data_IF_553618228476
#
_entry.id   IF_553618228476
#
_cell.length_a   1.000
_cell.length_b   1.000
_cell.length_c   1.000
_cell.angle_alpha   90.00
_cell.angle_beta   90.00
_cell.angle_gamma   90.00
#
_symmetry.space_group_name_H-M   'P 1'
#
loop_
_entity.id
_entity.type
_entity.pdbx_description
1 polymer ?
#
# COMPACT_ATOMS: atom_id res chain seq x y z
N UNK A 1 4.21 61.66 -1.06
CA UNK A 1 4.41 60.40 -0.85
C UNK A 1 3.59 59.16 -0.42
N UNK A 2 1.89 59.38 -0.86
CA UNK A 2 1.25 58.36 -0.35
C UNK A 2 0.68 58.05 -1.03
N UNK A 3 0.49 58.62 -2.64
CA UNK A 3 0.05 58.05 -3.55
C UNK A 3 0.33 56.87 -4.40
N UNK A 4 2.25 56.83 -4.09
CA UNK A 4 2.82 55.60 -4.65
C UNK A 4 2.59 54.39 -4.02
N UNK A 5 2.45 53.91 -2.99
CA UNK A 5 1.86 52.96 -1.85
C UNK A 5 0.88 52.23 -2.18
N UNK A 6 0.01 53.60 -2.56
CA UNK A 6 -1.48 52.52 -3.09
C UNK A 6 -1.53 52.17 -4.57
N UNK A 7 -0.77 52.36 -5.47
CA UNK A 7 -0.50 51.88 -6.71
C UNK A 7 -0.17 50.68 -6.75
N UNK A 8 0.74 50.81 -5.14
CA UNK A 8 2.02 49.25 -5.12
C UNK A 8 1.40 48.52 -5.17
N UNK A 9 0.28 48.78 -3.92
CA UNK A 9 -0.60 47.54 -3.10
C UNK A 9 -1.29 47.11 -4.27
N UNK A 10 -1.90 48.22 -5.23
CA UNK A 10 -3.13 47.38 -6.06
C UNK A 10 -2.32 46.87 -7.25
N UNK A 11 -1.48 46.97 -7.53
CA UNK A 11 -0.92 45.88 -8.34
C UNK A 11 -0.03 44.46 -8.00
N UNK A 12 0.36 44.65 -6.59
CA UNK A 12 0.71 43.47 -5.97
C UNK A 12 -0.85 42.66 -5.86
N UNK A 13 -2.15 42.82 -5.16
CA UNK A 13 -3.51 42.41 -5.29
C UNK A 13 -3.94 41.91 -6.67
N UNK A 14 -4.07 43.08 -7.71
CA UNK A 14 -4.04 42.53 -9.06
C UNK A 14 -2.92 41.38 -9.43
N UNK A 15 -1.94 41.39 -9.39
CA UNK A 15 -0.84 40.22 -9.20
C UNK A 15 -1.19 38.83 -8.66
N UNK A 16 -1.18 38.57 -7.49
CA UNK A 16 -1.86 37.83 -6.52
C UNK A 16 -3.52 37.09 -6.92
N UNK A 17 -4.16 38.23 -7.29
CA UNK A 17 -5.56 37.78 -7.75
C UNK A 17 -5.02 36.51 -9.06
N UNK A 18 -4.12 37.48 -10.28
CA UNK A 18 -3.77 36.92 -11.25
C UNK A 18 -3.54 35.20 -11.20
N UNK A 19 -2.58 35.46 -10.03
CA UNK A 19 -1.47 33.96 -10.08
C UNK A 19 -2.41 32.80 -9.64
N UNK A 20 -3.83 33.26 -8.95
CA UNK A 20 -4.28 32.87 -7.89
C UNK A 20 -5.49 32.22 -9.18
N UNK A 21 -5.91 32.79 -10.08
CA UNK A 21 -6.77 32.45 -11.46
C UNK A 21 -5.61 31.57 -12.13
N UNK A 22 -4.70 32.10 -12.38
CA UNK A 22 -3.96 30.76 -13.12
C UNK A 22 -3.58 29.90 -12.64
N UNK A 23 -3.19 29.62 -11.25
CA UNK A 23 -3.41 28.34 -10.62
C UNK A 23 -4.78 27.77 -10.37
N UNK A 24 -5.93 28.06 -10.45
CA UNK A 24 -7.32 27.78 -10.45
C UNK A 24 -7.63 27.14 -12.12
N UNK A 25 -6.88 28.07 -13.00
CA UNK A 25 -7.04 27.50 -14.60
C UNK A 25 -6.38 26.35 -14.78
N UNK A 26 -4.91 26.31 -14.14
CA UNK A 26 -4.00 25.18 -14.43
C UNK A 26 -4.91 24.19 -14.15
N UNK A 27 -5.37 24.26 -12.45
CA UNK A 27 -5.91 22.94 -11.94
C UNK A 27 -7.05 22.40 -12.28
N UNK A 28 -7.83 23.23 -13.62
CA UNK A 28 -8.92 22.62 -14.03
C UNK A 28 -9.03 21.72 -14.94
N UNK A 29 -7.58 21.13 -15.72
CA UNK A 29 -7.49 20.36 -16.56
C UNK A 29 -6.02 18.79 -16.16
N UNK A 30 -5.85 18.74 -14.84
CA UNK A 30 -5.73 17.52 -14.51
C UNK A 30 -7.07 16.79 -14.12
N UNK A 31 -6.97 15.53 -15.28
CA UNK A 31 -6.96 14.66 -14.96
C UNK A 31 -7.50 13.88 -13.59
N UNK A 32 -8.35 13.39 -12.86
CA UNK A 32 -8.12 12.32 -11.53
C UNK A 32 -7.13 11.66 -11.18
N UNK A 33 -6.73 11.29 -12.04
CA UNK A 33 -5.40 10.19 -11.84
C UNK A 33 -3.90 11.21 -11.45
N UNK A 34 -4.01 9.97 -10.93
CA UNK A 34 -2.39 10.42 -9.67
C UNK A 34 -1.91 11.45 -8.91
N UNK A 35 -2.69 12.34 -7.98
CA UNK A 35 -1.95 13.06 -7.27
C UNK A 35 -1.02 11.74 -6.85
N UNK A 36 0.26 11.81 -6.84
CA UNK A 36 1.89 11.42 -6.06
C UNK A 36 1.93 12.13 -4.81
N UNK A 37 1.00 12.17 -3.73
CA UNK A 37 0.91 12.18 -2.23
C UNK A 37 1.91 11.52 -1.65
N UNK A 38 2.97 12.70 -1.27
CA UNK A 38 4.22 12.19 -0.34
C UNK A 38 3.76 13.02 1.18
N UNK A 39 3.75 11.60 1.78
CA UNK A 39 3.38 12.01 3.05
C UNK A 39 4.79 12.82 3.86
N UNK A 40 5.58 12.64 3.62
CA UNK A 40 7.14 13.00 4.13
C UNK A 40 7.10 14.45 4.45
N UNK A 41 7.03 15.23 5.29
CA UNK A 41 7.52 16.76 5.49
C UNK A 41 8.63 16.41 6.74
N UNK A 42 10.11 16.41 5.69
CA UNK A 42 11.37 16.54 6.64
C UNK A 42 11.24 16.83 7.73
N UNK A 43 10.10 17.95 8.64
CA UNK A 43 10.39 18.76 9.41
C UNK A 43 9.04 18.47 10.77
N UNK A 44 8.33 17.82 10.51
CA UNK A 44 6.91 17.39 10.38
C UNK A 44 7.24 16.63 11.60
N UNK A 45 6.71 16.02 13.19
CA UNK A 45 6.85 14.77 13.80
C UNK A 45 6.05 13.61 12.93
N UNK A 46 4.66 14.43 12.53
CA UNK A 46 3.23 13.69 11.94
C UNK A 46 2.86 14.00 11.03
N UNK A 47 2.02 12.72 10.29
CA UNK A 47 1.77 12.80 9.17
C UNK A 47 0.42 12.67 8.96
N UNK A 48 -0.80 12.68 8.39
CA UNK A 48 -1.67 12.30 8.41
C UNK A 48 -2.17 11.49 6.94
N UNK A 49 -2.26 10.36 6.96
CA UNK A 49 -2.86 9.47 5.65
C UNK A 49 -4.66 10.33 5.78
N UNK A 50 -4.97 10.45 4.73
CA UNK A 50 -6.09 11.04 4.38
C UNK A 50 -6.71 9.26 4.13
N UNK A 51 -7.85 9.13 5.21
CA UNK A 51 -9.07 7.96 4.78
C UNK A 51 -9.77 8.59 3.43
N UNK A 52 -9.84 7.99 2.61
CA UNK A 52 -9.70 8.33 1.26
C UNK A 52 -11.63 7.93 1.25
N UNK A 53 -11.82 7.05 2.19
CA UNK A 53 -13.28 6.12 1.94
C UNK A 53 -13.69 5.48 1.01
N UNK A 54 -12.54 5.80 -0.06
CA UNK A 54 -12.36 5.06 -1.11
C UNK A 54 -11.59 4.14 -0.83
N UNK A 55 -12.10 2.75 -0.45
CA UNK A 55 -11.47 1.76 -0.31
C UNK A 55 -11.56 0.75 -1.93
N UNK A 56 -10.54 0.99 -3.01
CA UNK A 56 -10.55 0.56 -4.00
C UNK A 56 -11.14 -0.84 -4.23
N UNK A 57 -11.74 -0.95 -4.85
CA UNK A 57 -12.46 -2.67 -4.94
C UNK A 57 -11.41 -3.97 -4.97
N UNK A 58 -11.26 -3.46 -3.47
CA UNK A 58 -9.56 -4.64 -3.00
C UNK A 58 -9.74 -6.44 -3.21
N UNK A 59 -9.60 -6.78 -4.28
CA UNK A 59 -9.75 -8.31 -4.68
C UNK A 59 -9.43 -8.98 -3.48
N UNK A 60 -10.25 -9.78 -2.32
CA UNK A 60 -9.60 -10.58 -1.72
C UNK A 60 -9.58 -12.27 -1.73
N UNK A 61 -8.25 -12.57 -0.82
CA UNK A 61 -8.61 -14.17 -1.19
C UNK A 61 -9.55 -14.73 -0.39
N UNK A 62 -9.89 -15.91 -0.16
CA UNK A 62 -10.65 -16.75 0.54
C UNK A 62 -10.70 -16.35 2.02
N UNK A 63 -9.72 -16.26 2.11
CA UNK A 63 -9.81 -15.51 3.69
C UNK A 63 -9.76 -14.51 4.04
N UNK A 64 -10.45 -13.64 3.37
CA UNK A 64 -10.82 -12.33 3.16
C UNK A 64 -9.25 -11.25 3.18
N UNK A 65 -8.24 -11.58 3.48
CA UNK A 65 -6.81 -11.10 3.35
C UNK A 65 -6.68 -10.06 1.80
N UNK A 66 -6.20 -8.84 1.65
CA UNK A 66 -6.43 -8.10 0.27
C UNK A 66 -5.29 -9.02 -0.24
N UNK A 67 -5.78 -9.43 -1.75
CA UNK A 67 -4.73 -9.25 -3.28
C UNK A 67 -4.06 -8.17 -3.03
N UNK A 68 -2.64 -7.85 -2.81
CA UNK A 68 -1.96 -6.65 -2.85
C UNK A 68 -1.94 -6.19 -4.31
N UNK A 69 -1.61 -4.58 -5.00
CA UNK A 69 -1.18 -4.96 -6.43
C UNK A 69 -0.47 -4.89 -6.85
N UNK A 70 -0.36 -5.80 -8.00
CA UNK A 70 0.56 -6.45 -8.94
C UNK A 70 1.80 -5.77 -8.66
N UNK A 71 2.19 -4.73 -8.82
CA UNK A 71 3.66 -4.09 -8.78
C UNK A 71 4.35 -4.75 -7.40
N UNK A 72 3.92 -4.93 -6.58
CA UNK A 72 4.45 -5.69 -5.38
C UNK A 72 4.48 -7.47 -5.18
N UNK A 73 4.02 -7.92 -6.88
CA UNK A 73 3.86 -9.81 -6.77
C UNK A 73 5.38 -10.00 -6.87
N UNK A 74 6.29 -9.11 -7.17
CA UNK A 74 7.70 -9.82 -7.16
C UNK A 74 7.98 -10.60 -8.80
N UNK A 75 7.17 -10.71 -9.48
CA UNK A 75 6.86 -11.00 -10.96
C UNK A 75 6.14 -12.68 -10.53
N UNK A 76 5.84 -12.56 -9.18
CA UNK A 76 5.02 -13.96 -8.80
C UNK A 76 3.60 -13.59 -9.46
N UNK A 77 3.40 -14.31 -10.77
CA UNK A 77 1.66 -14.59 -11.79
C UNK A 77 1.58 -13.56 -12.15
N UNK A 78 0.75 -13.32 -13.57
CA UNK A 78 0.30 -12.40 -14.41
C UNK A 78 -1.33 -11.88 -13.83
N UNK A 79 -1.47 -12.47 -13.24
CA UNK A 79 -2.95 -12.16 -12.80
C UNK A 79 -3.52 -12.85 -11.21
N UNK A 80 -4.49 -12.36 -10.56
CA UNK A 80 -4.72 -12.88 -9.14
C UNK A 80 -5.14 -14.38 -9.10
N UNK A 81 -5.29 -14.90 -9.81
CA UNK A 81 -5.30 -16.30 -9.70
C UNK A 81 -4.04 -17.36 -9.85
N UNK A 82 -3.07 -17.12 -10.00
CA UNK A 82 -1.06 -17.38 -10.84
C UNK A 82 -0.91 -16.73 -9.14
N UNK A 83 -1.31 -15.84 -8.91
CA UNK A 83 -0.43 -14.91 -7.82
C UNK A 83 -0.86 -16.02 -6.23
N UNK A 84 -2.07 -15.83 -6.10
CA UNK A 84 -3.03 -16.87 -5.25
C UNK A 84 -2.72 -18.54 -5.09
N UNK A 85 -2.25 -19.06 -6.01
CA UNK A 85 -1.45 -20.42 -6.21
C UNK A 85 -0.74 -20.43 -5.18
N UNK A 86 0.32 -19.37 -4.49
CA UNK A 86 0.51 -19.98 -3.33
C UNK A 86 -0.35 -21.17 -2.15
N UNK A 87 -1.44 -20.92 -2.28
CA UNK A 87 -2.39 -21.75 -1.34
C UNK A 87 -1.55 -23.04 -1.95
N UNK A 88 -1.73 -23.49 -3.20
CA UNK A 88 -1.28 -25.07 -3.59
C UNK A 88 0.32 -25.67 -2.98
N UNK A 89 0.88 -24.49 -2.56
CA UNK A 89 2.17 -24.68 -2.40
C UNK A 89 2.71 -24.66 -0.93
N UNK A 90 1.67 -24.02 -0.12
CA UNK A 90 1.70 -24.20 1.63
C UNK A 90 0.88 -25.10 1.84
N UNK A 91 -0.21 -25.96 1.29
CA UNK A 91 -1.00 -27.55 0.99
C UNK A 91 0.64 -28.40 1.06
N UNK A 92 1.31 -28.41 -0.19
CA UNK A 92 2.18 -29.25 -0.36
C UNK A 92 3.28 -29.37 0.85
N UNK A 93 3.97 -27.73 1.19
CA UNK A 93 4.63 -28.00 2.45
C UNK A 93 4.07 -28.74 3.84
N UNK A 94 2.88 -28.13 4.04
CA UNK A 94 1.87 -29.29 5.03
C UNK A 94 1.90 -30.92 4.82
N UNK A 95 1.87 -30.63 3.77
CA UNK A 95 1.39 -32.33 3.02
C UNK A 95 3.05 -33.25 4.06
N UNK A 96 4.30 -32.68 3.13
CA UNK A 96 5.53 -32.76 3.44
C UNK A 96 5.86 -32.93 5.03
N UNK A 97 5.57 -31.73 5.76
CA UNK A 97 5.44 -31.57 7.29
C UNK A 97 4.70 -33.34 7.57
N UNK A 98 3.88 -33.11 7.30
CA UNK A 98 3.04 -34.58 7.82
C UNK A 98 3.50 -35.95 7.63
N UNK A 99 4.15 -36.39 6.16
CA UNK A 99 5.08 -37.31 6.48
C UNK A 99 5.90 -37.44 6.93
N UNK A 100 6.57 -36.32 7.65
CA UNK A 100 7.68 -36.56 8.72
C UNK A 100 7.09 -36.11 10.13
N UNK A 101 6.28 -36.51 10.38
CA UNK A 101 5.75 -36.74 11.84
C UNK A 101 5.47 -35.50 12.32
N UNK A 102 5.17 -34.16 11.35
CA UNK A 102 5.45 -32.67 11.85
C UNK A 102 3.82 -32.07 11.69
N UNK A 103 3.33 -31.94 12.32
CA UNK A 103 1.73 -31.30 12.64
C UNK A 103 2.06 -29.68 12.45
N UNK A 104 1.17 -29.29 11.59
CA UNK A 104 1.18 -27.77 11.23
C UNK A 104 0.80 -27.20 12.76
N UNK A 105 -0.79 -27.60 13.03
CA UNK A 105 -1.52 -27.13 13.84
C UNK A 105 -0.81 -26.88 15.12
N UNK A 106 0.33 -27.85 15.45
CA UNK A 106 1.13 -27.39 16.89
C UNK A 106 1.96 -26.88 17.00
N UNK A 107 2.36 -26.13 15.87
CA UNK A 107 3.32 -25.16 15.70
C UNK A 107 3.13 -23.67 16.41
N UNK A 108 3.87 -23.69 18.00
CA UNK A 108 4.06 -22.52 18.08
C UNK A 108 4.34 -20.63 17.68
N UNK A 109 5.47 -21.26 16.54
CA UNK A 109 5.59 -20.58 15.86
C UNK A 109 6.08 -20.38 14.64
N UNK A 110 5.82 -19.81 13.02
CA UNK A 110 6.09 -20.06 11.79
C UNK A 110 6.84 -18.46 10.85
N UNK A 111 7.77 -18.62 10.72
CA UNK A 111 8.88 -18.03 10.15
C UNK A 111 8.46 -17.69 8.47
N UNK A 112 8.24 -16.84 7.96
CA UNK A 112 8.43 -16.88 6.35
C UNK A 112 9.22 -16.25 5.75
N UNK A 113 10.43 -16.81 5.48
CA UNK A 113 11.50 -15.82 5.04
C UNK A 113 11.74 -15.20 3.44
N UNK A 114 11.56 -13.79 3.31
CA UNK A 114 11.55 -13.38 2.06
C UNK A 114 9.92 -13.67 1.60
N UNK A 115 9.00 -12.91 2.77
CA UNK A 115 7.59 -13.27 2.41
C UNK A 115 6.98 -12.39 1.14
N UNK A 116 7.73 -11.34 1.15
CA UNK A 116 7.72 -10.50 -0.46
C UNK A 116 6.22 -9.66 0.07
N UNK A 117 4.93 -9.68 -0.91
CA UNK A 117 3.50 -9.08 -0.27
C UNK A 117 2.91 -10.30 0.03
N UNK A 118 3.43 -11.25 0.87
CA UNK A 118 2.88 -12.27 1.83
C UNK A 118 2.28 -13.49 0.48
N UNK A 119 2.79 -13.58 -0.06
CA UNK A 119 2.06 -14.61 -1.44
C UNK A 119 1.60 -16.06 -0.93
N UNK A 120 2.86 -16.22 0.22
CA UNK A 120 2.47 -18.11 0.81
C UNK A 120 2.41 -17.58 2.00
N UNK A 121 2.30 -16.14 3.17
CA UNK A 121 2.31 -16.75 4.71
C UNK A 121 0.61 -16.05 4.72
N UNK A 122 0.01 -15.57 3.60
CA UNK A 122 -0.98 -15.72 3.62
C UNK A 122 -2.18 -16.42 3.98
N UNK A 123 -1.38 -17.89 3.84
CA UNK A 123 -2.70 -18.73 3.66
C UNK A 123 -2.22 -19.53 4.80
N UNK A 124 -1.55 -19.19 6.13
CA UNK A 124 -1.61 -19.58 7.07
C UNK A 124 -2.14 -18.80 8.57
N UNK A 125 -3.29 -18.08 7.67
CA UNK A 125 -4.50 -17.46 8.39
C UNK A 125 -5.24 -18.52 9.14
N UNK A 126 -5.46 -19.79 9.30
CA UNK A 126 -6.06 -20.69 9.61
C UNK A 126 -5.44 -20.91 10.76
N UNK A 127 -4.29 -20.86 10.76
CA UNK A 127 -3.43 -21.38 12.29
C UNK A 127 -2.87 -20.12 13.02
N UNK A 128 -3.33 -18.44 12.67
CA UNK A 128 -2.58 -17.63 13.38
C UNK A 128 -3.79 -17.48 14.97
N UNK A 129 -4.89 -18.18 15.37
CA UNK A 129 -5.14 -17.71 16.64
C UNK A 129 -4.48 -18.98 17.40
N UNK A 130 -3.38 -19.97 17.03
CA UNK A 130 -2.91 -20.72 17.71
C UNK A 130 -1.25 -20.67 17.93
N UNK A 131 -0.99 -19.81 16.81
CA UNK A 131 0.69 -20.05 16.06
C UNK A 131 1.03 -18.22 16.09
N UNK A 132 1.99 -18.11 16.56
CA UNK A 132 2.72 -16.79 16.03
C UNK A 132 3.05 -16.72 14.83
N UNK A 133 2.61 -15.87 13.45
CA UNK A 133 2.80 -15.88 12.10
C UNK A 133 3.82 -14.87 11.80
N UNK A 134 5.31 -14.67 11.37
CA UNK A 134 6.05 -13.75 11.16
C UNK A 134 7.09 -14.00 9.57
N UNK A 135 6.56 -12.59 8.84
CA UNK A 135 7.19 -12.62 7.81
C UNK A 135 8.72 -11.84 7.70
N UNK A 136 9.55 -12.23 6.81
CA UNK A 136 10.73 -11.22 6.96
C UNK A 136 11.04 -10.70 5.44
N UNK A 137 11.00 -9.61 5.16
CA UNK A 137 11.75 -8.78 4.03
C UNK A 137 13.30 -8.79 4.03
N UNK A 138 13.89 -9.29 3.16
CA UNK A 138 15.39 -9.00 2.97
C UNK A 138 15.83 -8.37 2.23
N UNK A 139 16.14 -7.11 2.46
CA UNK A 139 16.62 -5.78 1.57
C UNK A 139 17.90 -6.38 1.47
N UNK A 140 19.05 -6.65 0.60
CA UNK A 140 20.26 -6.54 -0.43
C UNK A 140 20.57 -5.49 -0.32
#
# INVERSE_FOLDING_TARGET
>A
MAKIKKQFKKWIKSKLKNTYLEFAEANKQVDEEDVLYFPYKGKDENYIIRNTGMEPVQKKCEYGLPIPPKDLWLGYGHNAKEYLYGKEQIKKMNEILAKNGYDITRMKSILDFGCGAGRMIRWLKPYSEESTIWGGIYSY
#
